data_IF_922596971502
#
_entry.id   IF_922596971502
#
_cell.length_a   1.000
_cell.length_b   1.000
_cell.length_c   1.000
_cell.angle_alpha   90.00
_cell.angle_beta   90.00
_cell.angle_gamma   90.00
#
_symmetry.space_group_name_H-M   'P 1'
#
loop_
_entity.id
_entity.type
_entity.pdbx_description
1 polymer ?
#
# COMPACT_ATOMS: atom_id res chain seq x y z
N UNK A 1 10.16 9.98 16.17
CA UNK A 1 10.45 8.59 16.06
C UNK A 1 11.84 8.44 14.82
N UNK A 2 13.13 8.56 15.30
CA UNK A 2 14.02 8.83 14.10
C UNK A 2 14.02 7.97 12.88
N UNK A 3 13.71 8.16 11.75
CA UNK A 3 13.98 7.08 10.59
C UNK A 3 15.57 7.05 9.91
N UNK A 4 15.85 5.85 9.33
CA UNK A 4 16.73 5.33 8.74
C UNK A 4 16.79 4.76 7.74
N UNK A 5 18.09 5.06 6.64
CA UNK A 5 18.19 4.58 5.37
C UNK A 5 18.78 2.75 5.81
N UNK A 6 18.68 1.79 4.42
CA UNK A 6 19.75 0.65 4.49
C UNK A 6 21.18 1.37 4.59
N UNK A 7 21.84 2.54 4.21
CA UNK A 7 22.59 2.85 4.16
C UNK A 7 23.41 3.63 5.64
N UNK A 8 21.99 3.68 6.62
CA UNK A 8 22.37 4.40 7.71
C UNK A 8 22.36 5.99 7.89
N UNK A 9 21.84 6.29 7.05
CA UNK A 9 21.73 8.05 6.70
C UNK A 9 20.68 8.74 7.48
N UNK A 10 20.54 9.38 8.44
CA UNK A 10 19.32 9.79 9.28
C UNK A 10 18.10 10.61 8.30
N UNK A 11 17.11 10.37 8.50
CA UNK A 11 15.89 10.96 8.14
C UNK A 11 15.01 11.25 8.69
N UNK A 12 13.97 12.33 8.16
CA UNK A 12 12.83 13.04 9.46
C UNK A 12 12.12 11.58 9.23
N UNK A 13 11.65 11.93 10.05
CA UNK A 13 10.55 10.38 10.23
C UNK A 13 9.19 10.41 8.92
N UNK A 14 8.51 11.23 8.36
CA UNK A 14 7.66 11.62 7.44
C UNK A 14 8.47 11.37 6.16
N UNK A 15 9.86 11.50 5.61
CA UNK A 15 10.63 11.36 5.09
C UNK A 15 10.35 10.24 4.22
N UNK A 16 9.63 10.60 2.52
CA UNK A 16 9.47 9.06 1.61
C UNK A 16 10.88 8.50 1.25
N UNK A 17 11.46 9.22 0.63
CA UNK A 17 13.12 9.14 0.37
C UNK A 17 14.32 9.18 0.78
N UNK A 18 15.53 9.30 0.74
CA UNK A 18 16.86 9.33 1.67
C UNK A 18 16.80 10.57 1.12
N UNK A 19 17.47 11.88 1.62
CA UNK A 19 18.07 13.16 0.84
C UNK A 19 19.37 12.87 0.55
N UNK A 20 20.45 11.77 0.84
CA UNK A 20 21.65 11.61 0.33
C UNK A 20 21.77 11.21 -0.57
N UNK A 21 21.10 9.27 -0.58
CA UNK A 21 21.45 8.08 -1.48
C UNK A 21 20.06 7.85 -2.32
N UNK A 22 18.75 8.58 -2.10
CA UNK A 22 17.60 8.69 -2.57
C UNK A 22 16.86 7.28 -2.37
N UNK A 23 17.35 6.26 -1.59
CA UNK A 23 16.70 5.49 -0.95
C UNK A 23 15.75 5.51 -0.82
N UNK A 24 14.05 4.64 -0.89
CA UNK A 24 12.74 4.77 -0.52
C UNK A 24 12.94 4.28 0.84
N UNK A 25 12.44 5.47 2.03
CA UNK A 25 12.69 5.05 3.32
C UNK A 25 11.42 4.92 4.11
N UNK A 26 10.14 5.21 3.70
CA UNK A 26 8.75 4.96 3.49
C UNK A 26 8.46 4.05 2.35
N UNK A 27 8.42 3.07 2.56
CA UNK A 27 7.75 2.25 1.77
C UNK A 27 6.09 2.66 2.06
N UNK A 28 5.87 3.55 1.32
CA UNK A 28 4.33 3.66 0.80
C UNK A 28 4.35 2.50 -0.07
N UNK A 29 4.47 1.61 0.17
CA UNK A 29 4.99 0.27 -0.79
C UNK A 29 3.70 0.02 -1.28
N UNK A 30 3.55 -0.54 -2.84
CA UNK A 30 3.13 -1.37 -3.49
C UNK A 30 3.19 -2.71 -3.01
N UNK A 31 3.49 -3.27 -1.45
CA UNK A 31 3.92 -4.39 -1.25
C UNK A 31 3.23 -4.09 0.50
N UNK A 32 3.29 -2.91 1.15
CA UNK A 32 2.11 -2.69 2.40
C UNK A 32 0.98 -3.00 2.85
N UNK A 33 -0.07 -3.17 3.34
CA UNK A 33 -1.38 -4.24 3.78
C UNK A 33 -1.89 -2.96 4.18
N UNK A 34 -3.24 -2.85 3.17
CA UNK A 34 -3.52 -1.67 4.01
C UNK A 34 -4.62 -1.54 5.15
N UNK A 35 -4.40 -1.33 6.16
CA UNK A 35 -4.74 -1.02 7.74
C UNK A 35 -6.22 -0.39 8.23
N UNK A 36 -6.93 -1.04 8.75
CA UNK A 36 -8.24 -0.64 9.33
C UNK A 36 -8.38 0.92 9.39
N UNK A 37 -9.17 2.44 9.18
CA UNK A 37 -9.05 3.14 9.13
C UNK A 37 -8.23 3.83 8.40
N UNK A 38 -7.72 3.05 7.52
CA UNK A 38 -6.67 4.07 6.54
C UNK A 38 -7.46 4.61 5.20
N UNK A 39 -7.32 5.85 5.12
CA UNK A 39 -8.28 6.43 3.69
C UNK A 39 -7.28 6.80 2.67
N UNK A 40 -7.83 6.09 1.88
CA UNK A 40 -7.41 5.91 0.15
C UNK A 40 -8.44 6.96 -0.64
N UNK A 41 -7.50 7.78 -1.57
CA UNK A 41 -7.97 8.60 -2.37
C UNK A 41 -8.77 9.81 -1.75
N UNK A 42 -8.85 9.92 -0.78
CA UNK A 42 -10.18 10.87 0.26
C UNK A 42 -11.04 10.60 0.11
N UNK A 43 -11.81 9.01 -0.28
CA UNK A 43 -13.06 8.33 -0.12
C UNK A 43 -13.23 7.17 0.27
N UNK A 44 -12.21 6.35 -0.02
CA UNK A 44 -12.47 4.84 0.64
C UNK A 44 -11.76 4.69 1.81
N UNK A 45 -12.76 4.30 3.13
CA UNK A 45 -11.95 4.04 4.04
C UNK A 45 -12.01 2.20 4.39
N UNK A 46 -10.73 1.87 4.75
CA UNK A 46 -10.42 0.82 4.79
C UNK A 46 -11.07 0.38 6.20
N UNK A 47 -12.15 -1.08 6.28
CA UNK A 47 -12.38 -1.37 7.01
C UNK A 47 -11.59 -3.07 7.32
N UNK A 48 -11.56 -3.78 6.59
CA UNK A 48 -11.07 -5.02 6.94
C UNK A 48 -10.24 -5.71 5.81
N UNK A 49 -9.43 -6.37 6.15
CA UNK A 49 -9.07 -7.64 4.44
C UNK A 49 -9.87 -8.92 4.50
N UNK A 50 -10.64 -8.70 3.10
CA UNK A 50 -11.43 -9.75 3.15
C UNK A 50 -10.35 -11.00 2.64
N UNK A 51 -9.54 -10.89 1.88
CA UNK A 51 -8.77 -12.19 1.21
C UNK A 51 -7.36 -11.97 0.63
N UNK A 52 -6.56 -12.48 -0.04
CA UNK A 52 -5.68 -12.48 -0.90
C UNK A 52 -5.33 -13.51 -1.63
N UNK A 53 -4.99 -13.29 -2.76
CA UNK A 53 -4.47 -14.37 -3.64
C UNK A 53 -3.11 -13.63 -4.82
N UNK A 54 -2.88 -14.89 -5.57
CA UNK A 54 -1.46 -14.89 -6.18
C UNK A 54 -1.29 -12.96 -6.79
N UNK A 55 -2.69 -12.72 -7.08
CA UNK A 55 -2.52 -11.17 -7.76
C UNK A 55 -2.82 -10.02 -7.10
N UNK A 56 -3.31 -10.13 -6.21
CA UNK A 56 -3.60 -8.84 -5.14
C UNK A 56 -4.29 -9.52 -3.61
N UNK A 57 -4.82 -7.90 -2.86
CA UNK A 57 -5.57 -8.64 -1.33
C UNK A 57 -6.67 -7.70 -2.14
N UNK A 58 -7.98 -8.37 -1.71
CA UNK A 58 -9.02 -7.77 -1.16
C UNK A 58 -9.65 -7.02 -0.09
N UNK A 59 -10.00 -5.75 0.23
CA UNK A 59 -10.12 -5.43 1.59
C UNK A 59 -11.97 -5.07 1.11
N UNK A 60 -12.65 -4.98 2.38
CA UNK A 60 -14.06 -4.05 3.17
C UNK A 60 -13.41 -2.63 3.16
N UNK A 61 -14.37 -1.99 2.38
CA UNK A 61 -13.84 -0.72 2.96
C UNK A 61 -15.72 0.40 2.43
N UNK A 62 -15.68 1.45 2.92
CA UNK A 62 -16.73 2.49 3.13
C UNK A 62 -16.33 3.15 1.93
N UNK A 63 -17.48 3.42 1.01
CA UNK A 63 -17.50 4.92 0.37
C UNK A 63 -17.93 5.78 0.70
N UNK A 64 -16.71 7.22 1.63
CA UNK A 64 -17.54 7.82 2.24
C UNK A 64 -17.99 9.29 1.37
N UNK A 65 -18.51 8.87 0.07
CA UNK A 65 -18.79 9.77 -0.87
C UNK A 65 -19.93 9.63 -1.04
N UNK A 66 -20.38 8.04 -1.09
CA UNK A 66 -21.64 7.76 -0.96
C UNK A 66 -22.38 7.20 0.59
N UNK A 67 -22.37 7.87 1.40
CA UNK A 67 -22.76 7.50 2.57
C UNK A 67 -22.21 6.30 3.52
N UNK A 68 -21.06 6.09 3.28
CA UNK A 68 -20.68 5.57 3.68
C UNK A 68 -20.59 4.13 3.63
N UNK A 69 -21.29 3.75 1.99
CA UNK A 69 -21.69 2.64 1.23
C UNK A 69 -20.48 1.49 1.62
N UNK A 70 -20.50 0.54 1.81
CA UNK A 70 -19.88 -0.54 1.72
C UNK A 70 -19.16 -1.06 0.33
N UNK A 71 -18.48 -1.36 0.30
CA UNK A 71 -17.79 -1.62 -1.23
C UNK A 71 -16.62 -2.46 -0.79
N UNK A 72 -16.35 -3.17 -2.31
CA UNK A 72 -15.00 -3.89 -2.05
C UNK A 72 -13.84 -3.30 -3.04
N UNK A 73 -12.47 -3.28 -2.27
CA UNK A 73 -11.12 -2.43 -2.57
C UNK A 73 -10.50 -4.17 -3.05
N UNK A 74 -10.20 -3.96 -4.47
CA UNK A 74 -9.22 -4.95 -5.14
C UNK A 74 -7.87 -4.00 -5.51
N UNK A 75 -7.10 -4.44 -4.80
CA UNK A 75 -5.39 -4.28 -4.65
C UNK A 75 -4.66 -5.04 -5.49
N UNK A 76 -4.17 -4.10 -6.81
CA UNK A 76 -3.46 -4.95 -7.47
C UNK A 76 -2.20 -5.61 -6.65
N UNK A 77 -1.47 -6.54 -6.42
CA UNK A 77 -0.52 -6.64 -5.49
C UNK A 77 0.42 -7.85 -5.89
N UNK A 78 0.70 -7.87 -7.28
CA UNK A 78 1.22 -9.38 -7.67
C UNK A 78 2.67 -9.96 -6.22
N UNK A 79 2.20 -11.03 -6.62
CA UNK A 79 3.20 -11.83 -5.25
C UNK A 79 3.98 -12.70 -5.93
N UNK A 80 3.93 -12.45 -7.39
CA UNK A 80 4.08 -13.81 -8.29
C UNK A 80 5.39 -13.20 -8.29
N UNK A 81 6.69 -14.26 -8.49
CA UNK A 81 8.06 -13.63 -8.64
C UNK A 81 8.05 -14.05 -10.14
N UNK A 82 8.77 -13.47 -10.93
CA UNK A 82 9.03 -13.39 -12.68
C UNK A 82 7.93 -12.77 -13.64
N UNK A 83 8.85 -12.34 -14.41
CA UNK A 83 8.73 -11.32 -15.59
C UNK A 83 6.86 -11.96 -16.33
N UNK A 84 6.92 -12.80 -16.50
CA UNK A 84 5.79 -14.04 -17.86
C UNK A 84 4.31 -13.81 -16.49
N UNK A 85 4.72 -13.61 -15.40
CA UNK A 85 3.36 -14.46 -14.23
C UNK A 85 3.35 -12.72 -14.08
N UNK A 86 3.60 -11.31 -14.24
CA UNK A 86 3.56 -10.28 -14.49
C UNK A 86 2.76 -9.74 -15.89
N UNK A 87 3.40 -10.20 -17.02
CA UNK A 87 2.81 -10.27 -17.81
C UNK A 87 1.34 -11.05 -17.88
N UNK A 88 0.74 -11.32 -17.30
CA UNK A 88 -0.25 -11.98 -17.22
C UNK A 88 -1.46 -11.31 -16.17
N UNK A 89 -1.12 -10.83 -15.68
CA UNK A 89 -1.64 -9.65 -14.62
C UNK A 89 -1.67 -8.44 -15.23
N UNK A 90 -1.36 -7.99 -16.35
CA UNK A 90 -1.75 -6.45 -17.12
C UNK A 90 -2.63 -6.76 -18.03
#
# INVERSE_FOLDING_TARGET
MTLYCSQGHLNASDSRFCRLCGEVLLKAGRDANLVAGQLLGWRYRVASQLGQGGFGRTYLAEDTNRFDEPCVLKEFAPQVQGDEALQKAE
#
